data_IF_290996329987
#
_entry.id   IF_290996329987
#
_cell.length_a   1.000
_cell.length_b   1.000
_cell.length_c   1.000
_cell.angle_alpha   90.00
_cell.angle_beta   90.00
_cell.angle_gamma   90.00
#
_symmetry.space_group_name_H-M   'P 1'
#
loop_
_entity.id
_entity.type
_entity.pdbx_description
1 polymer ?
#
# COMPACT_ATOMS: atom_id res chain seq x y z
N UNK A 1 6.35 -12.92 -2.60
CA UNK A 1 5.70 -12.05 -3.47
C UNK A 1 4.42 -12.19 -4.35
N UNK A 2 4.79 -12.90 -5.37
CA UNK A 2 4.60 -13.46 -6.52
C UNK A 2 3.27 -14.20 -6.13
N UNK A 3 2.60 -14.59 -4.44
CA UNK A 3 1.08 -15.26 -4.56
C UNK A 3 0.57 -13.90 -3.92
N UNK A 4 1.34 -12.50 -4.11
CA UNK A 4 0.17 -11.57 -3.20
C UNK A 4 0.57 -10.57 -4.76
N UNK A 5 0.49 -11.03 -5.97
CA UNK A 5 0.81 -10.22 -7.01
C UNK A 5 1.23 -9.28 -6.91
N UNK A 6 2.85 -9.06 -6.01
CA UNK A 6 3.87 -8.13 -6.49
C UNK A 6 4.91 -8.66 -7.10
N UNK A 7 5.68 -7.52 -8.34
CA UNK A 7 5.97 -8.06 -9.05
C UNK A 7 7.25 -6.80 -8.66
N UNK A 8 7.70 -5.83 -8.37
CA UNK A 8 8.55 -5.01 -7.72
C UNK A 8 8.84 -5.09 -6.55
N UNK A 9 10.00 -4.08 -5.88
CA UNK A 9 10.19 -3.81 -4.59
C UNK A 9 10.58 -2.66 -4.36
N UNK A 10 9.69 -1.79 -3.63
CA UNK A 10 8.88 -1.92 -2.38
C UNK A 10 7.52 -2.55 -2.78
N UNK A 11 7.04 -2.94 -2.44
CA UNK A 11 5.49 -3.48 -1.99
C UNK A 11 4.95 -3.09 -0.91
N UNK A 12 3.84 -2.67 -0.72
CA UNK A 12 3.29 -1.97 0.65
C UNK A 12 1.60 -2.76 1.13
N UNK A 13 1.65 -2.80 1.76
CA UNK A 13 0.09 -3.66 1.67
C UNK A 13 -0.26 -2.97 3.15
N UNK A 14 -1.82 -2.19 3.26
CA UNK A 14 -2.45 -1.06 4.13
C UNK A 14 -3.55 -1.80 3.75
N UNK A 15 -3.93 -1.52 5.24
CA UNK A 15 -5.80 -1.42 5.41
C UNK A 15 -6.52 -0.37 5.12
N UNK A 16 -7.39 -0.37 4.61
CA UNK A 16 -7.98 1.16 4.22
C UNK A 16 -9.47 1.53 5.13
N UNK A 17 -9.68 2.29 5.25
CA UNK A 17 -10.84 2.89 6.20
C UNK A 17 -11.81 1.91 5.78
N UNK A 18 -12.43 1.33 4.96
CA UNK A 18 -13.11 0.68 4.63
C UNK A 18 -12.78 -1.01 5.41
N UNK A 19 -11.79 -1.25 5.76
CA UNK A 19 -11.51 -2.75 5.61
C UNK A 19 -10.95 -3.25 4.84
N UNK A 20 -11.17 -2.44 3.88
CA UNK A 20 -10.04 -3.75 2.11
C UNK A 20 -8.94 -3.51 2.13
N UNK A 21 -8.37 -4.54 1.78
CA UNK A 21 -6.52 -4.52 1.49
C UNK A 21 -6.01 -3.96 0.02
N UNK A 22 -5.39 -2.74 0.61
CA UNK A 22 -5.10 -2.37 -0.53
C UNK A 22 -3.32 -2.26 -0.65
N UNK A 23 -3.17 -2.30 -1.68
CA UNK A 23 -1.47 -2.45 -2.32
C UNK A 23 -0.87 -1.27 -3.34
N UNK A 24 0.12 -1.18 -2.91
CA UNK A 24 0.99 -0.20 -3.73
C UNK A 24 2.45 -0.72 -4.16
N UNK A 25 3.21 -0.66 -5.42
CA UNK A 25 4.29 -0.88 -5.55
C UNK A 25 5.19 0.36 -5.96
N UNK A 26 6.52 0.22 -5.86
CA UNK A 26 7.29 1.00 -6.32
C UNK A 26 7.48 2.23 -4.59
N UNK A 27 8.13 3.37 -4.70
CA UNK A 27 7.98 4.51 -3.80
C UNK A 27 6.36 5.31 -3.90
N UNK A 28 5.70 5.02 -3.38
CA UNK A 28 4.62 5.73 -2.91
C UNK A 28 4.79 7.31 -2.85
N UNK A 29 4.05 8.33 -3.93
CA UNK A 29 4.00 9.70 -4.28
C UNK A 29 3.90 10.33 -2.58
N UNK A 30 4.06 11.48 -2.36
CA UNK A 30 3.29 12.24 -1.37
C UNK A 30 1.95 12.13 -0.97
N UNK A 31 1.02 12.13 -2.18
CA UNK A 31 -0.18 12.45 -1.88
C UNK A 31 -1.01 10.56 -1.57
N UNK A 32 -0.10 9.93 -1.55
CA UNK A 32 -0.52 8.36 -1.22
C UNK A 32 -0.26 8.19 0.53
N UNK A 33 0.70 9.27 0.75
CA UNK A 33 1.02 8.86 2.10
C UNK A 33 -0.03 8.64 3.35
N UNK A 34 -0.63 9.69 3.28
CA UNK A 34 -1.54 9.44 4.49
C UNK A 34 -2.40 8.58 4.20
N UNK A 35 -2.57 7.79 2.91
CA UNK A 35 -4.14 7.00 2.71
C UNK A 35 -3.07 5.86 3.50
N UNK A 36 -1.76 5.62 3.43
CA UNK A 36 -0.90 4.49 4.03
C UNK A 36 -0.56 4.67 5.29
N UNK A 37 -0.39 5.80 5.84
CA UNK A 37 0.09 5.50 7.29
C UNK A 37 -1.32 5.63 8.13
N UNK A 38 -2.33 5.94 7.57
CA UNK A 38 -3.52 6.51 8.54
C UNK A 38 -3.44 7.19 9.53
N UNK A 39 -5.06 7.72 9.89
CA UNK A 39 -4.66 8.53 11.04
C UNK A 39 -3.63 8.47 12.19
N UNK A 40 -2.93 9.42 12.83
CA UNK A 40 -2.01 9.41 13.50
C UNK A 40 -2.85 9.68 15.28
#
# INVERSE_FOLDING_TARGET
MERLGAFATPAIYYRAADGSLQKAQGAPGAAALPKILGPR
#
